data_IF_957266761098
#
_entry.id   IF_957266761098
#
_cell.length_a   1.000
_cell.length_b   1.000
_cell.length_c   1.000
_cell.angle_alpha   90.00
_cell.angle_beta   90.00
_cell.angle_gamma   90.00
#
_symmetry.space_group_name_H-M   'P 1'
#
loop_
_entity.id
_entity.type
_entity.pdbx_description
1 polymer ?
#
# COMPACT_ATOMS: atom_id res chain seq x y z
N UNK A 1 47.29 -41.95 21.56
CA UNK A 1 46.72 -41.03 22.51
C UNK A 1 46.19 -39.78 21.41
N UNK A 2 46.42 -39.81 20.47
CA UNK A 2 45.90 -38.85 19.29
C UNK A 2 44.63 -38.68 19.09
N UNK A 3 43.74 -40.56 19.28
CA UNK A 3 42.48 -40.63 19.18
C UNK A 3 41.84 -40.03 20.17
N UNK A 4 42.22 -39.89 21.71
CA UNK A 4 41.58 -39.87 22.50
C UNK A 4 41.21 -38.27 22.66
N UNK A 5 42.60 -37.45 21.99
CA UNK A 5 42.31 -35.87 22.44
C UNK A 5 41.55 -35.63 21.24
N UNK A 6 41.46 -36.20 20.17
CA UNK A 6 40.52 -35.43 18.57
C UNK A 6 39.19 -35.84 19.43
N UNK A 7 38.73 -36.94 19.98
CA UNK A 7 37.36 -37.36 20.58
C UNK A 7 36.75 -35.89 21.45
N UNK A 8 38.23 -35.86 22.37
CA UNK A 8 37.98 -34.78 23.60
C UNK A 8 37.96 -33.25 22.82
N UNK A 9 38.74 -33.13 21.35
CA UNK A 9 38.50 -31.73 21.06
C UNK A 9 37.19 -31.85 19.99
N UNK A 10 36.83 -32.90 19.52
CA UNK A 10 35.14 -32.65 18.70
C UNK A 10 34.14 -32.34 20.22
N UNK A 11 34.39 -33.16 20.98
CA UNK A 11 33.44 -33.15 22.21
C UNK A 11 33.37 -31.82 23.07
N UNK A 12 34.50 -31.06 23.12
CA UNK A 12 34.38 -29.81 23.36
C UNK A 12 34.35 -28.27 22.60
N UNK A 13 34.22 -28.75 21.30
CA UNK A 13 33.89 -27.82 20.22
C UNK A 13 32.27 -28.23 20.52
N UNK A 14 31.77 -29.29 20.31
CA UNK A 14 29.89 -29.61 20.09
C UNK A 14 29.70 -29.21 21.53
N UNK A 15 30.35 -28.62 22.88
CA UNK A 15 29.37 -28.28 23.63
C UNK A 15 29.60 -26.46 23.61
N UNK A 16 30.89 -25.94 22.59
CA UNK A 16 31.36 -24.97 22.71
C UNK A 16 30.08 -24.03 22.08
N UNK A 17 30.07 -25.34 20.75
CA UNK A 17 29.11 -24.54 19.59
C UNK A 17 27.58 -24.14 20.49
N UNK A 18 26.95 -25.43 21.24
CA UNK A 18 25.81 -25.43 22.18
C UNK A 18 25.47 -24.17 22.89
N UNK A 19 26.58 -23.86 24.16
CA UNK A 19 26.75 -22.66 24.31
C UNK A 19 26.76 -21.36 23.91
N UNK A 20 27.31 -21.02 22.69
CA UNK A 20 27.21 -20.30 21.78
C UNK A 20 26.12 -19.90 20.92
N UNK A 21 25.51 -20.68 20.97
CA UNK A 21 23.90 -20.96 20.42
C UNK A 21 23.15 -20.40 21.27
N UNK A 22 23.11 -20.68 22.40
CA UNK A 22 21.85 -20.46 23.37
C UNK A 22 22.52 -18.90 23.94
N UNK A 23 23.60 -18.32 24.07
CA UNK A 23 24.02 -16.84 24.28
C UNK A 23 23.78 -16.17 22.69
N UNK A 24 24.09 -16.63 21.87
CA UNK A 24 23.09 -15.59 20.33
C UNK A 24 22.20 -15.75 20.62
N UNK A 25 21.10 -16.52 21.51
CA UNK A 25 19.20 -16.44 21.08
C UNK A 25 18.50 -14.81 21.64
N UNK A 26 19.45 -14.00 22.16
CA UNK A 26 19.18 -12.44 22.23
C UNK A 26 19.62 -11.88 20.85
N UNK A 27 20.13 -12.15 20.27
CA UNK A 27 20.48 -11.30 18.86
C UNK A 27 20.03 -12.12 18.07
N UNK A 28 19.51 -12.95 17.70
CA UNK A 28 18.29 -13.55 16.73
C UNK A 28 17.33 -13.03 16.61
N UNK A 29 16.79 -12.99 18.43
CA UNK A 29 15.29 -12.61 18.73
C UNK A 29 15.62 -10.58 18.04
N UNK A 30 16.51 -10.43 18.42
CA UNK A 30 16.28 -8.54 17.22
C UNK A 30 16.46 -8.67 16.67
N UNK A 31 17.06 -9.46 15.54
CA UNK A 31 16.79 -9.03 14.32
C UNK A 31 15.78 -9.53 13.47
N UNK A 32 14.76 -10.65 13.96
CA UNK A 32 13.90 -11.07 13.81
C UNK A 32 12.53 -9.82 14.30
N UNK A 33 12.79 -9.55 15.64
CA UNK A 33 11.90 -8.15 15.62
C UNK A 33 12.17 -6.92 14.50
N UNK A 34 13.43 -6.63 13.96
CA UNK A 34 13.40 -5.70 13.34
C UNK A 34 13.12 -6.31 11.97
N UNK A 35 12.84 -7.02 11.44
CA UNK A 35 12.18 -7.74 9.79
C UNK A 35 11.00 -7.87 10.37
N UNK A 36 10.70 -8.32 11.58
CA UNK A 36 9.33 -8.68 11.51
C UNK A 36 8.78 -6.87 11.62
N UNK A 37 9.08 -6.00 12.21
CA UNK A 37 8.79 -4.62 11.79
C UNK A 37 9.08 -3.70 10.77
N UNK A 38 9.59 -4.09 9.76
CA UNK A 38 9.82 -3.62 8.77
C UNK A 38 8.35 -4.30 8.12
N UNK A 39 8.45 -5.85 8.17
CA UNK A 39 7.41 -6.21 7.11
C UNK A 39 5.57 -5.45 7.64
N UNK A 40 5.79 -5.32 8.88
CA UNK A 40 4.20 -4.86 9.49
C UNK A 40 3.85 -3.82 8.44
N UNK A 41 5.27 -2.43 8.57
CA UNK A 41 4.90 -1.52 7.62
C UNK A 41 4.62 -1.25 6.44
N UNK A 42 5.36 -2.33 5.54
CA UNK A 42 4.84 -2.35 4.06
C UNK A 42 3.38 -3.13 3.86
N UNK A 43 3.12 -3.94 4.99
CA UNK A 43 1.46 -4.45 5.33
C UNK A 43 0.66 -3.31 5.81
N UNK A 44 1.06 -2.45 6.50
CA UNK A 44 0.53 -1.13 6.76
C UNK A 44 0.35 -0.23 5.84
N UNK A 45 1.41 0.01 4.86
CA UNK A 45 1.14 0.77 3.54
C UNK A 45 0.25 0.03 2.72
N UNK A 46 0.54 -0.88 2.12
CA UNK A 46 -0.38 -2.12 1.37
C UNK A 46 -1.73 -1.28 1.88
N UNK A 47 -2.22 -1.77 2.99
CA UNK A 47 -3.24 -1.32 3.47
C UNK A 47 -3.81 -0.27 3.20
N UNK A 48 -3.74 0.54 3.34
CA UNK A 48 -3.28 2.01 3.38
C UNK A 48 -3.88 2.12 1.66
N UNK A 49 -2.94 1.80 0.90
CA UNK A 49 -3.07 1.88 -0.54
C UNK A 49 -4.78 1.01 -0.99
N UNK A 50 -5.24 0.13 -0.29
CA UNK A 50 -5.80 -0.93 -1.21
C UNK A 50 -7.37 0.32 -0.56
N UNK A 51 -7.63 0.33 0.59
CA UNK A 51 -8.07 1.13 1.00
C UNK A 51 -8.64 2.37 0.21
N UNK A 52 -7.40 3.08 -0.65
CA UNK A 52 -7.67 4.09 -1.20
C UNK A 52 -8.32 3.73 -2.79
N UNK A 53 -7.71 2.69 -3.08
CA UNK A 53 -8.38 2.23 -4.57
C UNK A 53 -9.57 1.38 -3.84
N UNK A 54 -10.06 0.77 -2.97
CA UNK A 54 -11.04 0.65 -2.67
C UNK A 54 -12.58 2.29 -2.75
N UNK A 55 -11.95 2.79 -1.95
CA UNK A 55 -13.41 3.89 -2.15
C UNK A 55 -12.90 5.02 -3.42
N UNK A 56 -11.98 4.93 -3.94
CA UNK A 56 -12.35 5.55 -5.24
C UNK A 56 -12.48 4.44 -6.62
N UNK A 57 -12.50 2.71 -6.37
CA UNK A 57 -14.15 2.60 -6.88
C UNK A 57 -15.12 2.48 -6.53
N UNK A 58 -15.45 2.60 -5.14
CA UNK A 58 -17.17 3.16 -5.09
C UNK A 58 -17.88 4.26 -4.97
N UNK A 59 -16.61 5.31 -4.69
CA UNK A 59 -16.61 6.67 -5.40
C UNK A 59 -16.96 6.80 -6.85
N UNK A 60 -16.15 6.35 -8.12
CA UNK A 60 -16.75 5.98 -9.23
C UNK A 60 -18.15 5.55 -9.58
N UNK A 61 -18.53 4.56 -8.98
CA UNK A 61 -19.52 3.71 -9.31
C UNK A 61 -20.61 4.44 -8.39
N UNK A 62 -20.75 5.46 -7.33
CA UNK A 62 -21.71 6.30 -6.79
C UNK A 62 -21.92 7.33 -7.44
N UNK A 63 -20.77 8.02 -8.45
CA UNK A 63 -20.70 9.44 -9.55
C UNK A 63 -21.82 8.93 -10.62
N UNK A 64 -21.49 7.65 -10.33
CA UNK A 64 -22.14 6.90 -12.26
C UNK A 64 -23.55 6.45 -12.02
N UNK A 65 -24.04 6.29 -11.02
CA UNK A 65 -25.25 5.63 -10.57
C UNK A 65 -26.39 7.45 -10.48
N UNK A 66 -25.26 8.42 -9.68
CA UNK A 66 -26.01 9.51 -9.84
C UNK A 66 -25.98 10.64 -10.91
N UNK A 67 -25.30 10.12 -12.15
CA UNK A 67 -25.33 10.62 -13.41
C UNK A 67 -24.52 12.24 -13.23
N UNK A 68 -23.69 12.24 -12.27
CA UNK A 68 -22.73 13.20 -11.87
C UNK A 68 -21.42 13.64 -13.62
N UNK A 69 -21.53 12.46 -13.94
CA UNK A 69 -21.08 12.05 -15.09
C UNK A 69 -21.86 13.09 -16.89
N UNK A 70 -22.61 12.46 -16.72
CA UNK A 70 -23.75 12.68 -17.87
C UNK A 70 -24.20 14.57 -17.88
N UNK A 71 -24.39 14.84 -16.51
CA UNK A 71 -24.35 16.34 -16.18
C UNK A 71 -23.40 17.26 -16.57
N UNK A 72 -21.97 16.48 -16.36
CA UNK A 72 -20.89 17.13 -17.24
C UNK A 72 -20.76 17.26 -18.47
N UNK A 73 -21.60 16.14 -18.98
CA UNK A 73 -21.34 16.40 -20.91
C UNK A 73 -22.38 17.00 -21.19
N UNK A 74 -23.50 16.69 -20.32
CA UNK A 74 -25.22 17.75 -20.79
C UNK A 74 -24.44 19.18 -20.67
N UNK A 75 -23.66 20.21 -20.26
CA UNK A 75 -22.93 20.88 -19.54
C UNK A 75 -21.92 21.31 -20.58
N UNK A 76 -21.09 20.66 -20.80
CA UNK A 76 -20.53 20.68 -22.15
C UNK A 76 -20.68 20.78 -23.20
N UNK A 77 -21.69 19.94 -23.75
CA UNK A 77 -22.50 20.43 -25.00
C UNK A 77 -23.37 21.85 -25.25
N UNK A 78 -23.49 21.91 -23.79
CA UNK A 78 -24.37 23.33 -24.34
C UNK A 78 -23.55 24.52 -24.38
N UNK A 79 -21.97 24.32 -24.30
CA UNK A 79 -20.66 25.55 -24.75
C UNK A 79 -20.43 25.85 -26.16
N UNK A 80 -20.58 26.93 -26.61
CA UNK A 80 -19.77 26.91 -28.10
C UNK A 80 -19.11 26.20 -28.74
N UNK A 81 -19.32 25.59 -29.79
CA UNK A 81 -18.46 24.84 -30.85
C UNK A 81 -17.06 25.11 -30.32
N UNK A 82 -16.81 26.41 -30.77
CA UNK A 82 -15.06 26.87 -30.59
C UNK A 82 -14.65 26.94 -29.33
N UNK A 83 -15.40 27.11 -28.01
CA UNK A 83 -15.03 26.93 -27.08
C UNK A 83 -14.95 25.72 -26.55
N UNK A 84 -15.90 24.69 -26.74
CA UNK A 84 -15.80 23.18 -26.92
C UNK A 84 -15.07 22.52 -27.40
N UNK A 85 -14.07 22.71 -28.33
CA UNK A 85 -12.98 22.43 -29.19
C UNK A 85 -11.86 22.56 -28.22
N UNK A 86 -11.50 23.90 -28.27
CA UNK A 86 -10.31 24.18 -27.21
C UNK A 86 -10.42 23.55 -26.01
N UNK A 87 -11.66 23.66 -25.14
CA UNK A 87 -11.64 23.10 -23.61
C UNK A 87 -11.80 21.18 -24.07
N UNK A 88 -12.11 20.65 -24.64
CA UNK A 88 -11.71 19.39 -25.42
C UNK A 88 -10.10 19.07 -25.37
N UNK A 89 -9.49 19.56 -26.55
CA UNK A 89 -8.18 20.10 -26.81
C UNK A 89 -7.21 19.97 -25.26
N UNK A 90 -7.43 21.01 -24.72
CA UNK A 90 -6.98 20.79 -22.92
C UNK A 90 -7.61 19.87 -22.27
N UNK A 91 -8.01 18.98 -22.48
CA UNK A 91 -8.83 17.88 -21.50
C UNK A 91 -8.94 18.39 -20.60
N UNK A 92 -9.98 19.48 -20.48
CA UNK A 92 -10.81 19.97 -19.39
C UNK A 92 -12.07 19.14 -19.07
N UNK A 93 -12.97 18.26 -19.90
CA UNK A 93 -13.38 17.40 -19.28
C UNK A 93 -13.04 16.24 -18.49
N UNK A 94 -12.00 15.72 -18.99
CA UNK A 94 -11.37 14.24 -17.95
C UNK A 94 -11.11 15.34 -16.84
N UNK A 95 -10.35 16.50 -16.81
CA UNK A 95 -9.64 16.88 -15.60
C UNK A 95 -11.36 17.22 -14.07
N UNK A 96 -12.14 17.66 -14.91
CA UNK A 96 -13.44 18.15 -14.04
C UNK A 96 -13.86 16.36 -13.26
N UNK A 97 -13.87 15.73 -14.51
CA UNK A 97 -14.11 14.55 -13.99
C UNK A 97 -13.20 13.27 -12.87
N UNK A 98 -12.06 13.82 -12.64
CA UNK A 98 -11.06 13.43 -12.10
C UNK A 98 -11.27 14.11 -10.69
N UNK A 99 -11.79 15.29 -10.54
CA UNK A 99 -11.73 16.15 -9.58
C UNK A 99 -13.02 15.68 -8.76
N UNK A 100 -14.07 15.39 -9.86
CA UNK A 100 -15.47 14.86 -8.66
C UNK A 100 -14.98 13.61 -8.26
N UNK A 101 -14.16 12.51 -8.88
CA UNK A 101 -13.93 11.23 -8.30
C UNK A 101 -12.88 11.31 -7.05
N UNK A 102 -12.15 12.31 -7.46
CA UNK A 102 -10.93 12.78 -5.92
C UNK A 102 -12.05 13.16 -4.47
N UNK A 103 -13.14 14.01 -5.20
CA UNK A 103 -13.81 14.78 -3.85
C UNK A 103 -14.67 13.48 -3.28
N UNK A 104 -15.28 12.97 -4.18
CA UNK A 104 -16.40 12.16 -3.75
C UNK A 104 -15.32 10.53 -3.24
N UNK A 105 -14.22 10.33 -3.55
CA UNK A 105 -13.19 9.44 -2.70
C UNK A 105 -12.91 10.18 -1.44
N UNK A 106 -12.54 11.24 -1.53
CA UNK A 106 -12.29 11.83 -0.05
C UNK A 106 -13.67 11.83 0.64
N UNK A 107 -14.60 11.62 0.38
CA UNK A 107 -15.99 11.43 1.24
C UNK A 107 -16.12 10.17 0.92
N UNK A 108 -15.57 9.08 0.76
CA UNK A 108 -15.97 7.70 1.35
C UNK A 108 -15.20 7.45 1.87
N UNK A 109 -14.13 7.65 2.12
CA UNK A 109 -12.45 7.65 2.98
C UNK A 109 -13.06 8.17 4.03
N UNK A 110 -13.86 9.35 4.38
CA UNK A 110 -14.19 9.89 6.01
C UNK A 110 -15.15 9.01 6.19
N UNK A 111 -16.24 8.32 5.46
CA UNK A 111 -17.30 7.56 5.72
C UNK A 111 -16.73 5.96 6.15
N UNK A 112 -16.07 5.56 5.40
CA UNK A 112 -15.34 4.90 5.86
C UNK A 112 -14.28 4.41 7.46
N UNK A 113 -14.24 5.82 7.56
CA UNK A 113 -13.25 6.44 9.00
C UNK A 113 -11.97 5.44 8.70
N UNK A 114 -11.35 5.66 7.53
CA UNK A 114 -10.37 5.22 7.25
C UNK A 114 -8.97 6.23 6.65
#
# INVERSE_FOLDING_TARGET
MDFIYSLLQIIGDAVASVLTFIIMIPSYVRELFDYASLWLFEVWIETKLFMLKLSLNMARELLTDYGVYDLIEVFFNRLPPDVRFVLTAYGVPEGLRMLFDAYATSFVLRVVRW
#
